data_IF_201242241435
#
_entry.id   IF_201242241435
#
_cell.length_a   1.000
_cell.length_b   1.000
_cell.length_c   1.000
_cell.angle_alpha   90.00
_cell.angle_beta   90.00
_cell.angle_gamma   90.00
#
_symmetry.space_group_name_H-M   'P 1'
#
loop_
_entity.id
_entity.type
_entity.pdbx_description
1 polymer ?
#
# COMPACT_ATOMS: atom_id res chain seq x y z
N UNK A 1 -23.06 -22.93 34.17
CA UNK A 1 -23.84 -21.71 33.80
C UNK A 1 -24.95 -22.12 33.07
N UNK A 2 -25.69 -23.74 32.62
CA UNK A 2 -26.61 -24.47 32.86
C UNK A 2 -27.93 -23.47 32.70
N UNK A 3 -28.20 -22.94 33.63
CA UNK A 3 -29.18 -22.67 34.53
C UNK A 3 -30.53 -21.63 33.65
N UNK A 4 -29.55 -20.75 33.40
CA UNK A 4 -30.51 -19.28 32.67
C UNK A 4 -31.33 -19.83 30.87
N UNK A 5 -30.75 -21.51 30.97
CA UNK A 5 -31.65 -21.87 29.51
C UNK A 5 -32.21 -23.12 30.18
N UNK A 6 -32.14 -23.31 31.35
CA UNK A 6 -33.19 -24.61 31.78
C UNK A 6 -34.69 -23.86 32.90
N UNK A 7 -34.50 -22.03 32.97
CA UNK A 7 -35.40 -21.73 33.60
C UNK A 7 -37.03 -21.77 32.80
N UNK A 8 -37.51 -22.58 33.74
CA UNK A 8 -39.06 -22.31 33.51
C UNK A 8 -39.88 -21.06 33.92
N UNK A 9 -40.89 -20.79 33.11
CA UNK A 9 -41.61 -19.79 33.71
C UNK A 9 -42.12 -19.49 35.32
N UNK A 10 -42.18 -20.38 35.94
CA UNK A 10 -42.84 -20.40 37.35
C UNK A 10 -41.04 -20.00 38.39
N UNK A 11 -39.88 -20.33 37.71
CA UNK A 11 -38.71 -20.24 38.30
C UNK A 11 -38.30 -18.29 37.79
N UNK A 12 -38.86 -17.96 36.45
CA UNK A 12 -38.51 -16.68 36.06
C UNK A 12 -39.57 -15.62 36.57
N UNK A 13 -40.55 -15.85 37.41
CA UNK A 13 -41.52 -15.69 38.28
C UNK A 13 -41.25 -15.29 39.52
N UNK A 14 -40.41 -16.42 40.23
CA UNK A 14 -39.69 -16.25 41.33
C UNK A 14 -38.57 -15.42 40.97
N UNK A 15 -37.31 -15.42 40.35
CA UNK A 15 -36.70 -14.34 40.21
C UNK A 15 -37.18 -13.24 39.88
N UNK A 16 -37.84 -12.73 39.77
CA UNK A 16 -38.97 -11.40 38.85
C UNK A 16 -38.74 -10.90 40.80
N UNK A 17 -39.60 -11.81 41.53
CA UNK A 17 -39.90 -11.13 43.02
C UNK A 17 -38.83 -11.04 43.67
N UNK A 18 -37.74 -11.60 43.34
CA UNK A 18 -36.05 -11.69 44.40
C UNK A 18 -35.64 -10.44 44.18
N UNK A 19 -35.35 -9.86 42.39
CA UNK A 19 -35.61 -8.89 42.24
C UNK A 19 -35.92 -7.46 42.95
N UNK A 20 -37.12 -8.03 43.75
CA UNK A 20 -37.68 -6.70 44.02
C UNK A 20 -37.46 -6.76 46.11
N UNK A 21 -36.75 -7.52 45.94
CA UNK A 21 -36.36 -7.96 47.46
C UNK A 21 -35.48 -6.95 48.28
N UNK A 22 -35.75 -5.94 49.49
CA UNK A 22 -34.62 -5.06 49.97
C UNK A 22 -33.67 -5.60 50.91
N UNK A 23 -33.98 -7.03 51.60
CA UNK A 23 -33.28 -6.99 52.76
C UNK A 23 -32.16 -7.64 52.06
N UNK A 24 -31.52 -8.27 51.12
CA UNK A 24 -29.74 -8.65 50.45
C UNK A 24 -30.34 -7.60 49.13
N UNK A 25 -29.53 -7.04 48.60
CA UNK A 25 -29.37 -6.52 47.83
C UNK A 25 -28.63 -7.36 46.30
N UNK A 26 -27.58 -7.65 47.37
CA UNK A 26 -26.87 -8.85 46.65
C UNK A 26 -27.79 -10.00 45.79
N UNK A 27 -28.32 -10.52 46.40
CA UNK A 27 -29.34 -11.75 46.63
C UNK A 27 -30.32 -11.24 44.91
N UNK A 28 -30.71 -9.60 45.10
CA UNK A 28 -31.62 -8.98 44.50
C UNK A 28 -31.07 -9.15 43.13
N UNK A 29 -30.05 -8.39 43.38
CA UNK A 29 -28.90 -8.43 42.15
C UNK A 29 -28.79 -9.75 40.87
N UNK A 30 -28.22 -10.83 41.66
CA UNK A 30 -27.77 -12.45 41.55
C UNK A 30 -28.90 -12.31 40.40
N UNK A 31 -30.31 -12.62 40.90
CA UNK A 31 -31.75 -12.32 40.33
C UNK A 31 -31.51 -11.68 39.24
N UNK A 32 -31.50 -10.53 39.11
CA UNK A 32 -31.46 -9.56 38.42
C UNK A 32 -30.56 -10.00 37.05
N UNK A 33 -29.53 -10.35 37.23
CA UNK A 33 -28.62 -10.70 36.27
C UNK A 33 -28.64 -12.21 35.85
N UNK A 34 -29.59 -12.70 35.94
CA UNK A 34 -29.83 -14.40 35.57
C UNK A 34 -30.91 -13.95 34.69
N UNK A 35 -31.72 -13.18 35.01
CA UNK A 35 -32.94 -12.72 34.06
C UNK A 35 -32.52 -12.48 33.17
N UNK A 36 -31.79 -11.16 33.17
CA UNK A 36 -31.24 -10.56 31.83
C UNK A 36 -30.00 -11.38 31.13
N UNK A 37 -29.55 -12.25 32.14
CA UNK A 37 -28.70 -12.91 30.92
C UNK A 37 -29.39 -14.54 30.11
N UNK A 38 -30.53 -14.71 30.01
CA UNK A 38 -31.64 -15.39 29.84
C UNK A 38 -31.92 -14.62 28.39
N UNK A 39 -32.73 -13.13 28.49
CA UNK A 39 -32.67 -12.89 27.30
C UNK A 39 -31.98 -11.95 26.52
N UNK A 40 -30.29 -11.77 27.45
CA UNK A 40 -29.75 -11.32 25.65
C UNK A 40 -29.05 -12.70 25.48
N UNK A 41 -29.14 -14.28 25.83
CA UNK A 41 -29.15 -15.52 25.15
C UNK A 41 -30.35 -15.72 24.20
N UNK A 42 -31.52 -15.07 24.61
CA UNK A 42 -32.34 -15.39 23.54
C UNK A 42 -32.02 -14.13 22.65
N UNK A 43 -31.04 -13.40 22.76
CA UNK A 43 -31.15 -12.13 21.80
C UNK A 43 -32.15 -10.96 21.86
N UNK A 44 -33.22 -11.01 22.88
CA UNK A 44 -34.08 -10.26 22.99
C UNK A 44 -33.54 -9.10 23.91
N UNK A 45 -32.94 -8.28 23.18
CA UNK A 45 -32.43 -7.00 23.59
C UNK A 45 -33.86 -5.81 23.75
N UNK A 46 -34.94 -6.14 23.49
CA UNK A 46 -36.07 -5.39 23.95
C UNK A 46 -36.54 -5.67 25.32
N UNK A 47 -36.74 -7.08 25.76
CA UNK A 47 -37.42 -7.10 26.66
C UNK A 47 -35.77 -7.09 28.03
N UNK A 48 -34.33 -7.45 27.37
CA UNK A 48 -33.68 -7.18 28.45
C UNK A 48 -33.15 -5.80 28.73
N UNK A 49 -33.33 -4.70 27.76
CA UNK A 49 -33.69 -3.36 28.21
C UNK A 49 -34.95 -2.88 28.95
N UNK A 50 -36.01 -3.56 28.30
CA UNK A 50 -37.07 -3.07 29.37
C UNK A 50 -36.88 -3.53 30.80
N UNK A 51 -36.46 -4.63 31.31
CA UNK A 51 -35.96 -5.26 32.36
C UNK A 51 -35.23 -4.23 33.14
N UNK A 52 -33.98 -4.10 32.11
CA UNK A 52 -32.95 -3.45 32.59
C UNK A 52 -33.30 -1.88 33.58
N UNK A 53 -34.09 -0.79 32.64
CA UNK A 53 -34.47 0.26 32.78
C UNK A 53 -35.56 0.56 33.98
N UNK A 54 -35.77 -0.53 34.46
CA UNK A 54 -37.01 -1.04 35.32
C UNK A 54 -36.46 -0.88 36.94
N UNK A 55 -35.12 -1.54 36.99
CA UNK A 55 -34.40 -2.20 38.05
C UNK A 55 -33.30 -1.72 38.32
N UNK A 56 -32.48 -1.41 37.35
CA UNK A 56 -31.13 -1.32 37.40
C UNK A 56 -30.85 0.20 38.46
N UNK A 57 -31.32 1.29 38.66
CA UNK A 57 -31.40 2.63 39.56
C UNK A 57 -30.92 2.25 41.09
N UNK A 58 -31.78 0.57 41.46
CA UNK A 58 -31.48 0.25 42.98
C UNK A 58 -30.06 -0.42 42.85
N UNK A 59 -29.63 -1.04 41.97
CA UNK A 59 -28.35 -1.89 41.67
C UNK A 59 -26.84 -0.86 41.69
N UNK A 60 -27.20 0.48 41.79
CA UNK A 60 -26.20 1.97 41.24
C UNK A 60 -24.58 1.37 41.92
N UNK A 61 -24.55 0.99 43.33
CA UNK A 61 -23.90 0.80 44.09
C UNK A 61 -23.02 -0.80 43.88
N UNK A 62 -23.45 -1.90 43.35
CA UNK A 62 -23.19 -2.64 42.84
C UNK A 62 -22.29 -2.73 41.82
N UNK A 63 -20.57 -2.81 42.28
CA UNK A 63 -19.73 -2.58 40.43
C UNK A 63 -20.31 -3.61 39.35
N UNK A 64 -20.60 -4.90 39.98
CA UNK A 64 -20.71 -6.28 38.57
C UNK A 64 -21.62 -5.81 37.71
N UNK A 65 -22.77 -4.64 37.89
CA UNK A 65 -23.45 -4.02 37.17
C UNK A 65 -23.21 -3.00 35.80
N UNK A 66 -21.76 -2.93 36.00
CA UNK A 66 -21.13 -2.62 34.60
C UNK A 66 -21.00 -3.53 33.69
N UNK A 67 -20.81 -4.97 33.90
CA UNK A 67 -21.16 -5.86 32.93
C UNK A 67 -22.34 -6.18 31.88
N UNK A 68 -23.77 -5.73 32.64
CA UNK A 68 -24.97 -5.52 32.43
C UNK A 68 -25.05 -4.36 31.57
N UNK A 69 -24.36 -2.83 32.02
CA UNK A 69 -24.52 -1.71 31.01
C UNK A 69 -23.97 -1.73 29.70
N UNK A 70 -22.50 -2.77 29.76
CA UNK A 70 -21.96 -3.34 28.77
C UNK A 70 -23.00 -4.28 27.76
N UNK A 71 -23.50 -5.08 28.14
CA UNK A 71 -24.01 -6.06 27.55
C UNK A 71 -26.12 -5.00 27.12
N UNK A 72 -25.63 -4.11 27.34
CA UNK A 72 -26.82 -3.05 27.08
C UNK A 72 -26.42 -2.45 26.16
N UNK A 73 -25.39 -1.53 25.97
CA UNK A 73 -24.62 -1.23 25.16
C UNK A 73 -24.54 -1.57 23.81
N UNK A 74 -24.09 -3.28 24.11
CA UNK A 74 -23.98 -3.92 22.78
C UNK A 74 -25.92 -4.30 21.90
N UNK A 75 -26.96 -4.70 22.84
CA UNK A 75 -27.87 -5.00 22.77
C UNK A 75 -28.86 -3.66 22.27
N UNK A 76 -28.11 -2.64 22.15
CA UNK A 76 -28.75 -1.14 21.39
C UNK A 76 -29.51 -1.38 20.08
N UNK A 77 -30.78 -1.00 19.71
CA UNK A 77 -30.95 -1.05 18.68
C UNK A 77 -31.00 -0.25 17.36
N UNK A 78 -30.20 0.69 17.58
CA UNK A 78 -29.43 1.20 16.49
C UNK A 78 -28.29 0.29 15.83
N UNK A 79 -27.96 -0.75 16.75
CA UNK A 79 -26.79 -0.80 16.24
C UNK A 79 -25.97 -1.45 17.81
N UNK A 80 -24.79 -2.01 18.01
CA UNK A 80 -24.14 -2.01 19.07
C UNK A 80 -23.19 -1.28 19.10
N UNK A 81 -23.38 0.18 20.42
CA UNK A 81 -22.39 1.03 20.90
C UNK A 81 -21.06 0.46 21.59
N UNK A 82 -19.97 0.19 21.20
CA UNK A 82 -19.06 -0.89 21.39
C UNK A 82 -18.26 0.42 22.07
N UNK A 83 -17.80 1.77 21.80
CA UNK A 83 -17.39 2.72 22.58
C UNK A 83 -17.75 2.48 24.04
N UNK A 84 -19.18 2.60 23.84
CA UNK A 84 -19.88 2.55 25.56
C UNK A 84 -19.45 0.98 26.16
N UNK A 85 -19.88 0.09 25.09
CA UNK A 85 -19.28 -1.09 25.68
C UNK A 85 -18.30 -1.39 26.29
N UNK A 86 -17.39 -1.33 25.89
CA UNK A 86 -15.61 -1.53 25.99
C UNK A 86 -15.87 -0.45 27.83
N UNK A 87 -16.49 0.84 27.44
CA UNK A 87 -16.14 1.48 28.60
C UNK A 87 -16.44 0.70 30.22
N UNK A 88 -17.63 0.38 29.80
CA UNK A 88 -18.08 -0.47 31.16
C UNK A 88 -17.54 -1.76 31.39
N UNK A 89 -17.05 -2.60 30.30
CA UNK A 89 -16.53 -3.74 30.20
C UNK A 89 -15.19 -3.61 31.13
N UNK A 90 -14.40 -2.23 30.52
CA UNK A 90 -13.30 -1.76 31.76
C UNK A 90 -13.22 -1.65 33.09
N UNK A 91 -15.03 -0.56 33.21
CA UNK A 91 -14.83 -0.59 34.95
C UNK A 91 -15.25 -1.97 35.44
N UNK A 92 -16.21 -3.37 34.45
CA UNK A 92 -16.31 -4.60 35.40
C UNK A 92 -15.10 -5.01 35.60
N UNK A 93 -14.33 -5.50 34.94
CA UNK A 93 -12.85 -5.89 34.79
C UNK A 93 -11.93 -5.20 35.80
N UNK A 94 -11.74 -4.07 36.33
CA UNK A 94 -10.88 -3.47 37.14
C UNK A 94 -11.43 -3.50 38.40
N UNK A 95 -12.77 -3.86 38.50
CA UNK A 95 -13.66 -4.01 39.95
C UNK A 95 -13.26 -5.70 40.40
N UNK A 96 -13.24 -6.38 38.91
CA UNK A 96 -12.75 -7.82 39.14
C UNK A 96 -11.68 -8.59 38.30
N UNK A 97 -10.81 -7.86 38.67
CA UNK A 97 -9.90 -8.29 38.05
C UNK A 97 -9.48 -10.11 37.51
N UNK A 98 -10.20 -10.68 38.56
CA UNK A 98 -9.69 -12.07 38.49
C UNK A 98 -10.56 -13.06 38.05
N UNK A 99 -11.95 -12.61 37.90
CA UNK A 99 -13.15 -13.11 37.04
C UNK A 99 -12.96 -13.55 35.65
N UNK A 100 -12.61 -14.70 35.78
CA UNK A 100 -12.34 -14.84 34.22
C UNK A 100 -13.54 -14.69 33.14
N UNK A 101 -14.90 -14.50 33.39
CA UNK A 101 -15.81 -13.96 32.85
C UNK A 101 -15.72 -12.96 32.04
N UNK A 102 -15.22 -11.67 33.14
CA UNK A 102 -15.26 -10.68 32.61
C UNK A 102 -13.95 -10.34 32.09
N UNK A 103 -13.37 -10.69 32.23
CA UNK A 103 -11.88 -10.88 31.57
C UNK A 103 -11.93 -10.85 29.99
N UNK A 104 -13.02 -12.25 29.85
CA UNK A 104 -13.43 -12.70 28.64
C UNK A 104 -14.00 -11.64 28.04
N UNK A 105 -15.11 -11.03 28.73
CA UNK A 105 -16.01 -10.34 28.12
C UNK A 105 -15.53 -9.13 27.96
N UNK A 106 -14.60 -8.29 28.47
CA UNK A 106 -14.07 -7.21 28.33
C UNK A 106 -13.10 -7.19 26.90
N UNK A 107 -12.51 -8.37 27.04
CA UNK A 107 -11.36 -9.01 25.47
C UNK A 107 -11.82 -9.08 24.37
N UNK A 108 -13.60 -9.75 24.64
CA UNK A 108 -14.79 -9.77 23.45
C UNK A 108 -14.45 -8.59 23.10
N UNK A 109 -15.03 -7.59 24.05
CA UNK A 109 -15.56 -6.28 23.50
C UNK A 109 -14.49 -5.35 22.92
N UNK A 110 -13.05 -5.12 23.12
CA UNK A 110 -12.07 -4.58 22.85
C UNK A 110 -11.85 -5.69 21.43
N UNK A 111 -11.93 -6.62 21.22
CA UNK A 111 -11.59 -7.30 19.95
C UNK A 111 -12.75 -6.79 19.25
N UNK A 112 -14.00 -6.82 19.56
CA UNK A 112 -15.29 -6.40 18.76
C UNK A 112 -14.95 -5.05 18.37
N UNK A 113 -14.68 -4.11 19.33
CA UNK A 113 -14.23 -2.77 18.86
C UNK A 113 -13.00 -2.54 17.87
N UNK A 114 -11.59 -3.34 17.75
CA UNK A 114 -10.65 -3.37 16.95
C UNK A 114 -10.71 -3.17 15.86
N UNK A 115 -12.04 -4.71 15.51
CA UNK A 115 -12.46 -5.14 13.98
C UNK A 115 -13.36 -4.24 13.42
N UNK A 116 -14.22 -3.31 14.43
CA UNK A 116 -15.05 -2.28 13.90
C UNK A 116 -14.78 -1.12 13.17
N UNK A 117 -13.11 -1.16 13.21
CA UNK A 117 -12.35 0.00 13.03
C UNK A 117 -11.89 1.11 13.96
N UNK A 118 -12.20 0.65 15.41
CA UNK A 118 -12.03 1.57 16.86
C UNK A 118 -10.39 1.10 17.21
N UNK A 119 -10.02 2.50 16.94
CA UNK A 119 -8.36 3.01 17.49
C UNK A 119 -8.36 2.29 19.13
N UNK A 120 -7.33 1.07 18.79
CA UNK A 120 -7.09 0.46 19.66
C UNK A 120 -5.51 0.26 19.85
N UNK A 121 -4.77 0.26 21.10
CA UNK A 121 -3.42 0.04 21.14
C UNK A 121 -3.05 -1.32 21.52
N UNK A 122 -1.70 -1.54 20.25
CA UNK A 122 -0.85 -2.75 20.53
C UNK A 122 -1.00 -3.33 22.05
N UNK A 123 -0.41 -2.88 22.84
CA UNK A 123 -0.64 -2.82 24.18
C UNK A 123 -1.45 -2.98 24.97
N UNK A 124 -2.99 -2.33 24.72
CA UNK A 124 -3.75 -3.61 25.27
C UNK A 124 -4.39 -4.32 24.69
N UNK A 125 -4.41 -4.65 23.25
CA UNK A 125 -4.44 -5.81 22.43
C UNK A 125 -3.45 -7.16 23.31
N UNK A 126 -2.26 -6.63 23.42
CA UNK A 126 -1.46 -7.74 24.17
C UNK A 126 -2.08 -8.04 25.67
N UNK A 127 -2.09 -7.12 26.59
CA UNK A 127 -2.47 -6.81 27.61
C UNK A 127 -3.55 -7.90 27.79
N UNK A 128 -4.85 -7.84 26.83
CA UNK A 128 -6.10 -8.45 26.65
C UNK A 128 -5.94 -10.17 26.56
N UNK A 129 -4.62 -9.89 25.39
CA UNK A 129 -4.33 -11.73 24.79
C UNK A 129 -3.88 -12.21 26.30
N UNK A 130 -3.03 -11.76 27.16
CA UNK A 130 -2.44 -12.23 28.29
C UNK A 130 -3.60 -12.82 28.96
N UNK A 131 -4.45 -12.15 29.33
CA UNK A 131 -5.53 -12.23 30.54
C UNK A 131 -6.83 -13.44 30.04
N UNK A 132 -7.03 -13.25 28.37
CA UNK A 132 -7.50 -14.21 27.79
C UNK A 132 -6.62 -15.94 28.17
N UNK A 133 -5.07 -15.81 27.24
CA UNK A 133 -4.54 -17.16 27.69
C UNK A 133 -4.61 -17.91 29.07
N UNK A 134 -4.55 -16.95 29.80
CA UNK A 134 -4.61 -17.31 31.51
C UNK A 134 -6.09 -17.83 31.86
N UNK A 135 -7.35 -17.48 31.02
CA UNK A 135 -8.71 -18.18 30.87
C UNK A 135 -8.75 -19.49 30.10
N UNK A 136 -7.74 -19.77 29.67
CA UNK A 136 -8.07 -20.37 28.40
C UNK A 136 -7.15 -21.70 29.23
N UNK A 137 -5.96 -21.26 30.30
CA UNK A 137 -4.96 -22.29 30.68
C UNK A 137 -6.19 -22.53 31.95
N UNK A 138 -6.54 -21.73 32.62
CA UNK A 138 -7.77 -22.01 33.63
C UNK A 138 -8.45 -23.02 33.55
N UNK A 139 -9.71 -22.82 32.10
CA UNK A 139 -10.34 -23.68 31.67
C UNK A 139 -10.23 -23.65 30.18
N UNK A 140 -9.71 -24.96 29.84
CA UNK A 140 -9.14 -24.89 28.60
C UNK A 140 -10.36 -25.89 27.22
N UNK A 141 -11.60 -25.83 28.23
CA UNK A 141 -12.85 -26.62 27.87
C UNK A 141 -13.50 -25.57 27.23
N UNK A 142 -13.08 -24.24 27.68
CA UNK A 142 -14.27 -22.93 27.57
C UNK A 142 -14.01 -22.09 25.71
N UNK A 143 -14.60 -22.75 25.00
CA UNK A 143 -14.85 -22.68 23.88
C UNK A 143 -14.31 -21.03 23.47
N UNK A 144 -15.40 -20.56 24.06
CA UNK A 144 -15.39 -18.55 24.04
C UNK A 144 -14.18 -18.49 24.09
N UNK A 145 -13.32 -18.78 25.15
CA UNK A 145 -12.04 -17.97 25.71
C UNK A 145 -11.33 -18.27 24.17
N UNK A 146 -11.18 -19.63 23.83
CA UNK A 146 -10.46 -19.61 22.48
C UNK A 146 -10.47 -18.67 21.05
N UNK A 147 -12.43 -18.50 21.42
CA UNK A 147 -12.62 -17.27 20.30
C UNK A 147 -12.14 -16.17 20.50
N UNK A 148 -12.32 -15.27 21.26
CA UNK A 148 -11.74 -14.00 22.18
C UNK A 148 -10.20 -14.24 21.85
N UNK A 149 -9.22 -15.19 22.11
CA UNK A 149 -7.70 -15.60 21.67
C UNK A 149 -7.62 -14.84 20.09
N UNK A 150 -8.75 -15.66 19.51
CA UNK A 150 -8.07 -16.07 18.13
C UNK A 150 -8.65 -14.53 17.38
N UNK A 151 -9.48 -13.95 18.06
CA UNK A 151 -9.98 -12.48 17.48
C UNK A 151 -8.60 -11.22 17.71
N UNK A 152 -8.09 -11.45 19.21
CA UNK A 152 -7.28 -10.57 19.70
C UNK A 152 -6.03 -11.20 18.76
N UNK A 153 -5.26 -12.17 18.54
CA UNK A 153 -4.47 -12.95 18.13
C UNK A 153 -4.31 -11.96 16.70
N UNK A 154 -5.53 -11.96 15.98
CA UNK A 154 -5.57 -11.64 14.55
C UNK A 154 -5.17 -10.07 14.44
N UNK A 155 -6.25 -9.30 15.79
CA UNK A 155 -5.79 -7.67 15.42
C UNK A 155 -4.18 -7.57 15.46
N UNK A 156 -3.40 -8.43 16.15
CA UNK A 156 -2.39 -8.30 16.44
C UNK A 156 -1.02 -8.90 14.97
N UNK A 157 -1.71 -9.50 13.58
CA UNK A 157 -1.36 -10.00 12.76
C UNK A 157 -0.77 -11.39 12.58
N UNK A 158 -0.59 -11.96 14.17
CA UNK A 158 -0.68 -13.45 14.59
C UNK A 158 -2.27 -14.24 13.83
N UNK A 159 -2.02 -14.46 12.79
CA UNK A 159 -3.28 -14.98 11.75
C UNK A 159 -3.17 -16.61 11.78
N UNK A 160 -1.89 -17.10 11.82
CA UNK A 160 -1.59 -18.23 12.47
C UNK A 160 -2.46 -18.89 13.71
N UNK A 161 -2.07 -18.41 14.91
CA UNK A 161 -2.46 -18.72 16.31
C UNK A 161 -4.19 -18.28 15.93
N UNK A 162 -4.43 -17.37 15.61
CA UNK A 162 -5.77 -16.78 15.14
C UNK A 162 -6.46 -18.44 14.74
N UNK A 163 -6.37 -18.41 13.56
CA UNK A 163 -6.89 -19.78 12.84
C UNK A 163 -7.18 -20.89 13.45
N UNK A 164 -5.63 -21.57 14.61
CA UNK A 164 -5.78 -22.33 15.17
C UNK A 164 -6.94 -22.57 16.42
N UNK A 165 -6.82 -21.63 17.10
CA UNK A 165 -7.50 -20.89 18.14
C UNK A 165 -8.84 -21.09 18.03
N UNK A 166 -9.41 -20.33 17.06
CA UNK A 166 -10.51 -20.40 16.37
C UNK A 166 -11.14 -21.56 15.81
N UNK A 167 -10.25 -22.61 15.69
CA UNK A 167 -10.62 -23.88 15.21
C UNK A 167 -10.92 -24.99 16.29
N UNK A 168 -9.98 -24.70 17.04
CA UNK A 168 -10.29 -25.52 18.53
C UNK A 168 -11.69 -24.72 19.35
N UNK A 169 -12.02 -23.59 19.09
CA UNK A 169 -13.55 -23.58 19.54
C UNK A 169 -14.50 -24.43 19.12
N UNK A 170 -14.08 -24.28 17.73
CA UNK A 170 -15.36 -25.26 17.05
C UNK A 170 -15.53 -26.60 17.21
N UNK A 171 -14.24 -27.22 17.36
CA UNK A 171 -13.74 -28.48 17.83
C UNK A 171 -14.51 -28.88 19.54
N UNK A 172 -14.57 -27.79 20.28
CA UNK A 172 -15.00 -28.21 21.46
C UNK A 172 -16.42 -27.47 21.95
N UNK A 173 -17.44 -26.95 20.75
CA UNK A 173 -18.79 -26.95 20.65
C UNK A 173 -19.34 -28.19 20.59
N UNK A 174 -20.68 -28.77 21.44
CA UNK A 174 -21.27 -29.80 21.16
C UNK A 174 -22.81 -29.43 21.05
N UNK A 175 -23.21 -30.18 20.08
CA UNK A 175 -24.52 -29.90 19.55
C UNK A 175 -25.80 -29.95 20.46
N UNK A 176 -25.74 -31.17 20.89
CA UNK A 176 -26.64 -31.15 22.27
C UNK A 176 -26.66 -30.02 23.36
N UNK A 177 -25.95 -28.72 23.21
CA UNK A 177 -25.45 -27.80 24.00
C UNK A 177 -27.01 -26.68 23.83
N UNK A 178 -28.03 -26.17 24.73
CA UNK A 178 -28.34 -25.06 24.00
C UNK A 178 -27.60 -23.92 23.94
N UNK A 179 -27.55 -23.07 22.42
CA UNK A 179 -27.28 -22.01 21.70
C UNK A 179 -26.52 -22.28 21.01
N UNK A 180 -26.11 -23.40 20.91
CA UNK A 180 -25.01 -24.09 19.89
C UNK A 180 -24.66 -23.51 18.59
N UNK A 181 -26.14 -23.83 17.97
CA UNK A 181 -26.58 -22.52 16.54
C UNK A 181 -25.61 -21.72 16.16
N UNK A 182 -25.94 -20.72 17.33
CA UNK A 182 -25.60 -19.13 17.54
C UNK A 182 -23.97 -19.25 17.91
N UNK A 183 -23.57 -20.43 18.41
CA UNK A 183 -22.16 -20.14 18.95
C UNK A 183 -20.92 -20.62 17.79
N UNK A 184 -21.71 -21.98 16.78
CA UNK A 184 -21.15 -22.28 15.61
C UNK A 184 -21.25 -20.82 14.36
N UNK A 185 -22.15 -20.40 14.69
CA UNK A 185 -22.28 -19.44 13.10
C UNK A 185 -21.37 -18.28 13.65
N UNK A 186 -21.03 -17.84 15.06
CA UNK A 186 -20.48 -16.84 15.26
C UNK A 186 -18.74 -17.13 15.24
N UNK A 187 -18.44 -18.64 15.29
CA UNK A 187 -16.75 -19.01 15.45
C UNK A 187 -16.72 -18.91 14.11
N UNK A 188 -17.63 -19.48 13.31
CA UNK A 188 -17.39 -19.52 11.34
C UNK A 188 -17.27 -18.35 10.73
N UNK A 189 -18.00 -16.98 11.53
CA UNK A 189 -18.11 -15.64 11.01
C UNK A 189 -16.40 -15.22 11.72
N UNK A 190 -16.27 -15.48 12.80
CA UNK A 190 -14.83 -15.18 13.05
C UNK A 190 -14.01 -15.91 12.57
N UNK A 191 -13.90 -16.72 12.08
CA UNK A 191 -13.04 -17.39 11.19
C UNK A 191 -13.17 -16.69 10.01
N UNK A 192 -13.96 -17.09 8.70
CA UNK A 192 -13.82 -15.90 7.95
C UNK A 192 -13.30 -15.02 8.35
N UNK A 193 -13.84 -13.97 8.88
CA UNK A 193 -13.18 -12.63 9.25
C UNK A 193 -11.62 -12.58 9.25
N UNK A 194 -11.06 -13.73 10.26
CA UNK A 194 -9.79 -13.68 10.08
C UNK A 194 -8.93 -13.97 8.91
N UNK A 195 -9.52 -15.28 8.00
CA UNK A 195 -9.27 -15.21 6.42
C UNK A 195 -8.99 -14.30 5.55
N UNK A 196 -10.29 -13.29 5.86
CA UNK A 196 -10.84 -12.18 4.90
C UNK A 196 -9.11 -11.11 5.03
N UNK A 197 -9.14 -10.95 6.43
CA UNK A 197 -7.86 -10.00 7.42
C UNK A 197 -7.11 -10.39 6.43
N UNK A 198 -6.22 -11.66 6.46
CA UNK A 198 -4.76 -12.29 6.42
C UNK A 198 -4.86 -12.05 4.41
N UNK A 199 -5.58 -12.44 3.77
CA UNK A 199 -5.62 -12.41 2.39
C UNK A 199 -5.41 -10.44 2.09
N UNK A 200 -6.31 -10.15 2.90
CA UNK A 200 -6.27 -8.38 2.19
C UNK A 200 -4.88 -7.84 2.87
N UNK A 201 -4.14 -8.53 4.03
CA UNK A 201 -3.45 -8.06 4.81
C UNK A 201 -1.54 -8.70 3.19
N UNK A 202 -2.00 -9.74 2.58
CA UNK A 202 -1.02 -10.31 1.87
C UNK A 202 -1.25 -10.14 0.72
N UNK A 203 -2.40 -9.46 0.43
CA UNK A 203 -2.45 -8.78 -1.09
C UNK A 203 -2.42 -7.36 -1.22
N UNK A 204 -2.48 -6.65 -0.03
CA UNK A 204 -1.60 -5.22 -0.20
C UNK A 204 -0.29 -5.42 0.23
N UNK A 205 0.59 -6.39 0.86
CA UNK A 205 1.74 -6.43 0.51
C UNK A 205 2.07 -7.15 -0.83
N UNK A 206 1.92 -7.84 -1.68
CA UNK A 206 2.37 -8.28 -2.99
C UNK A 206 1.88 -7.22 -3.80
N UNK A 207 1.11 -6.47 -3.43
CA UNK A 207 0.65 -4.60 -4.23
C UNK A 207 1.97 -4.19 -3.97
N UNK A 208 2.15 -3.60 -3.00
CA UNK A 208 3.33 -3.05 -2.74
C UNK A 208 4.78 -3.31 -3.43
N UNK A 209 5.21 -4.64 -3.19
CA UNK A 209 6.20 -5.33 -3.52
C UNK A 209 6.04 -5.24 -5.22
N UNK A 210 5.07 -4.97 -5.67
CA UNK A 210 4.93 -5.18 -7.27
C UNK A 210 5.56 -3.69 -7.67
N UNK A 211 4.39 -2.91 -7.06
CA UNK A 211 4.66 -1.19 -7.27
C UNK A 211 6.23 -0.91 -7.25
N UNK A 212 6.64 -1.20 -6.47
CA UNK A 212 8.30 -1.23 -6.27
C UNK A 212 8.98 -1.78 -7.05
N UNK A 213 9.03 -2.55 -7.40
CA UNK A 213 9.58 -3.24 -8.52
C UNK A 213 9.05 -2.81 -9.87
N UNK A 214 8.19 -2.16 -10.07
CA UNK A 214 7.97 -1.59 -11.30
C UNK A 214 8.54 0.27 -11.38
N UNK A 215 8.51 1.24 -9.95
CA UNK A 215 9.34 1.79 -9.91
C UNK A 215 11.07 1.76 -10.21
N UNK A 216 11.51 0.61 -9.68
CA UNK A 216 12.87 0.64 -10.00
C UNK A 216 13.18 -0.06 -11.42
N UNK A 217 12.48 -0.76 -12.22
CA UNK A 217 12.54 -0.79 -13.10
C UNK A 217 12.18 0.68 -14.52
N UNK A 218 11.19 1.36 -14.09
CA UNK A 218 10.78 2.89 -14.52
C UNK A 218 12.27 3.64 -14.43
N UNK A 219 12.48 3.87 -13.44
CA UNK A 219 13.98 4.53 -13.39
C UNK A 219 15.04 4.03 -13.88
N UNK A 220 15.51 2.50 -13.95
CA UNK A 220 16.24 1.68 -15.29
C UNK A 220 15.89 2.53 -16.04
N UNK A 221 14.83 2.57 -16.69
CA UNK A 221 14.67 2.62 -18.03
C UNK A 221 14.60 3.60 -18.36
N UNK A 222 14.00 5.02 -17.31
CA UNK A 222 14.26 6.37 -17.53
C UNK A 222 15.84 6.51 -17.66
N UNK A 223 16.81 6.25 -16.68
CA UNK A 223 18.15 6.41 -16.56
C UNK A 223 18.56 5.87 -17.80
N UNK A 224 18.65 4.76 -18.71
CA UNK A 224 19.10 4.32 -19.97
C UNK A 224 18.99 4.96 -21.03
N UNK A 225 17.46 5.58 -21.32
CA UNK A 225 17.35 6.81 -21.82
C UNK A 225 17.95 7.95 -21.94
N UNK A 226 17.83 8.17 -20.80
CA UNK A 226 18.80 9.77 -20.65
C UNK A 226 20.59 9.89 -20.68
N UNK A 227 20.96 7.79 -20.47
CA UNK A 227 22.00 7.95 -21.29
C UNK A 227 22.50 7.74 -22.32
N UNK A 228 21.45 6.84 -23.01
CA UNK A 228 21.92 7.22 -24.39
C UNK A 228 21.69 8.49 -25.35
N UNK A 229 20.45 9.17 -24.96
CA UNK A 229 19.98 10.48 -25.42
C UNK A 229 21.82 11.50 -25.56
N UNK A 230 22.28 10.92 -24.08
CA UNK A 230 23.52 12.13 -23.78
C UNK A 230 24.11 11.65 -24.89
N UNK A 231 24.36 9.88 -24.72
CA UNK A 231 25.74 9.77 -25.60
C UNK A 231 25.60 9.74 -27.18
N UNK A 232 24.62 10.15 -27.83
CA UNK A 232 23.99 10.58 -29.22
C UNK A 232 24.09 11.69 -29.32
N UNK A 233 23.73 13.13 -28.37
CA UNK A 233 23.89 14.28 -28.67
C UNK A 233 25.55 14.84 -28.61
N UNK A 234 25.94 13.83 -28.10
CA UNK A 234 27.66 13.90 -27.27
C UNK A 234 28.58 13.69 -29.00
N UNK A 235 28.09 12.58 -29.77
CA UNK A 235 28.56 11.87 -30.96
C UNK A 235 28.12 13.15 -31.49
N UNK A 236 26.73 13.33 -31.82
CA UNK A 236 26.50 14.28 -33.05
C UNK A 236 27.23 15.60 -33.01
N UNK A 237 27.53 16.54 -31.89
CA UNK A 237 28.17 17.61 -31.43
C UNK A 237 29.89 17.37 -31.27
N UNK A 238 30.68 15.81 -31.36
CA UNK A 238 31.72 15.75 -31.93
C UNK A 238 31.65 15.77 -33.48
N UNK A 239 30.59 15.13 -33.90
CA UNK A 239 30.45 15.14 -35.60
C UNK A 239 30.76 16.49 -35.95
N UNK A 240 29.31 17.16 -35.99
CA UNK A 240 29.61 18.69 -36.41
C UNK A 240 30.83 19.68 -35.92
N UNK A 241 31.24 19.38 -35.15
CA UNK A 241 32.67 20.09 -34.44
C UNK A 241 33.91 19.38 -35.76
N UNK A 242 34.08 18.27 -36.12
CA UNK A 242 34.90 17.51 -37.07
C UNK A 242 34.80 18.36 -38.85
N UNK A 243 33.40 18.17 -39.05
CA UNK A 243 33.22 19.32 -39.96
C UNK A 243 32.87 20.43 -40.20
N UNK A 244 32.75 21.05 -39.55
CA UNK A 244 32.86 22.58 -39.10
C UNK A 244 34.28 22.42 -38.77
N UNK A 245 35.69 21.79 -38.68
CA UNK A 245 37.01 22.18 -38.51
C UNK A 245 37.77 21.61 -39.66
N UNK A 246 36.94 20.89 -40.11
CA UNK A 246 37.09 20.19 -41.74
C UNK A 246 37.09 21.46 -42.65
N UNK A 247 35.98 22.06 -42.62
CA UNK A 247 35.76 23.34 -43.44
C UNK A 247 36.79 24.19 -43.21
N UNK A 248 36.93 24.80 -42.02
CA UNK A 248 37.72 25.80 -41.73
C UNK A 248 39.07 25.53 -42.39
N UNK A 249 39.53 24.09 -42.55
CA UNK A 249 40.89 23.50 -42.35
C UNK A 249 40.97 24.10 -43.95
N UNK A 250 39.90 23.59 -45.06
CA UNK A 250 39.81 23.64 -46.32
C UNK A 250 39.80 25.29 -46.99
N UNK A 251 38.93 25.85 -45.80
CA UNK A 251 39.28 27.50 -46.73
C UNK A 251 40.15 27.98 -46.64
N UNK A 252 40.94 27.68 -45.09
CA UNK A 252 42.40 27.82 -45.08
C UNK A 252 43.81 27.65 -45.96
N UNK A 253 43.56 26.64 -46.66
CA UNK A 253 44.51 25.61 -47.66
C UNK A 253 43.72 26.71 -48.73
N UNK A 254 42.67 27.13 -48.86
CA UNK A 254 42.52 27.78 -50.23
C UNK A 254 42.87 28.70 -50.43
N UNK A 255 43.01 29.60 -49.25
CA UNK A 255 43.54 30.95 -48.93
C UNK A 255 45.23 31.03 -48.74
N UNK A 256 45.52 30.28 -48.38
CA UNK A 256 47.02 29.95 -48.56
C UNK A 256 47.49 29.80 -49.58
N UNK A 257 46.83 28.76 -50.17
CA UNK A 257 46.95 28.24 -51.54
C UNK A 257 47.26 29.87 -53.12
N UNK A 258 45.87 30.54 -52.72
CA UNK A 258 46.18 31.87 -53.48
C UNK A 258 46.63 32.69 -53.57
N UNK A 259 47.07 32.96 -51.80
CA UNK A 259 47.98 33.63 -51.42
C UNK A 259 49.55 33.36 -52.01
N UNK A 260 49.58 32.81 -51.66
CA UNK A 260 51.11 32.00 -52.48
C UNK A 260 51.43 32.22 -53.17
N UNK A 261 50.28 31.78 -54.42
CA UNK A 261 50.20 31.43 -56.07
C UNK A 261 50.34 33.18 -56.45
N UNK A 262 49.74 33.92 -55.65
CA UNK A 262 50.00 35.68 -56.17
C UNK A 262 50.75 36.35 -55.35
N UNK A 263 51.66 35.46 -54.31
CA UNK A 263 52.95 36.26 -54.25
C UNK A 263 54.27 35.90 -55.66
N UNK A 264 53.92 34.53 -55.65
CA UNK A 264 54.92 33.99 -56.57
C UNK A 264 54.70 34.97 -58.21
N UNK A 265 53.57 34.89 -58.76
CA UNK A 265 53.47 35.76 -59.61
C UNK A 265 54.16 37.45 -59.81
N UNK A 266 54.06 37.96 -58.38
CA UNK A 266 54.13 39.47 -58.56
C UNK A 266 55.75 38.93 -58.85
N UNK A 267 56.59 38.33 -59.04
CA UNK A 267 58.11 38.34 -58.94
C UNK A 267 58.11 37.75 -60.54
N UNK A 268 57.21 37.44 -61.05
CA UNK A 268 57.65 36.92 -62.52
C UNK A 268 56.93 38.17 -64.02
N UNK A 269 57.83 37.57 -65.02
CA UNK A 269 57.40 38.77 -65.96
C UNK A 269 56.14 38.72 -66.33
N UNK A 270 54.99 39.52 -66.75
CA UNK A 270 53.48 39.86 -67.09
C UNK A 270 53.12 38.14 -67.42
N UNK A 271 53.66 38.20 -68.61
CA UNK A 271 53.09 36.93 -69.92
C UNK A 271 53.30 35.75 -68.96
N UNK A 272 53.92 35.61 -67.96
CA UNK A 272 54.13 34.39 -67.32
C UNK A 272 53.61 34.23 -65.65
N UNK A 273 53.67 35.35 -65.21
CA UNK A 273 52.68 35.79 -64.34
C UNK A 273 51.18 34.88 -64.59
N UNK A 274 50.59 36.06 -65.84
CA UNK A 274 48.96 35.78 -65.96
C UNK A 274 48.91 34.18 -66.55
N UNK A 275 50.04 33.39 -66.40
CA UNK A 275 49.98 31.87 -67.25
C UNK A 275 49.55 31.16 -65.72
N UNK A 276 50.53 31.32 -64.73
CA UNK A 276 50.46 31.00 -62.99
C UNK A 276 49.21 31.77 -63.04
N UNK A 277 48.82 32.48 -62.69
CA UNK A 277 47.27 32.97 -62.09
C UNK A 277 46.04 32.34 -62.56
N UNK A 278 46.55 32.05 -64.46
CA UNK A 278 44.91 31.00 -65.19
C UNK A 278 44.74 29.81 -64.73
N UNK A 279 47.00 28.99 -64.69
CA UNK A 279 46.55 27.55 -64.29
C UNK A 279 46.51 27.67 -62.49
N UNK A 280 46.41 28.22 -61.82
CA UNK A 280 46.04 28.49 -60.77
C UNK A 280 44.44 28.79 -60.24
N UNK A 281 43.77 29.91 -61.01
CA UNK A 281 42.62 29.59 -61.01
C UNK A 281 41.14 28.51 -61.86
N UNK A 282 42.31 27.91 -62.92
CA UNK A 282 41.88 26.73 -63.32
C UNK A 282 41.79 25.23 -62.93
N UNK A 283 43.07 25.56 -61.52
CA UNK A 283 42.61 24.45 -60.86
C UNK A 283 42.38 24.46 -59.64
N UNK A 284 41.82 25.79 -59.01
CA UNK A 284 41.36 26.18 -57.90
C UNK A 284 39.74 25.68 -58.25
N UNK A 285 39.36 26.11 -59.58
CA UNK A 285 38.10 25.62 -60.16
C UNK A 285 37.50 23.79 -60.16
N UNK A 286 38.79 23.37 -60.54
CA UNK A 286 38.29 21.69 -60.79
C UNK A 286 38.49 21.57 -59.02
N UNK A 287 39.49 21.76 -58.06
CA UNK A 287 39.26 21.22 -57.01
C UNK A 287 37.88 21.47 -56.24
N UNK A 288 37.51 22.64 -56.72
CA UNK A 288 35.62 23.48 -55.80
C UNK A 288 34.62 22.27 -56.72
N UNK A 289 35.48 22.13 -58.06
CA UNK A 289 33.89 20.86 -59.11
C UNK A 289 34.25 20.03 -58.06
N UNK A 290 35.41 19.37 -57.77
CA UNK A 290 35.23 17.87 -57.28
C UNK A 290 34.84 17.75 -56.02
N UNK A 291 35.01 18.90 -54.90
CA UNK A 291 34.60 18.58 -53.59
C UNK A 291 33.33 19.06 -53.42
N UNK A 292 32.40 20.21 -54.79
CA UNK A 292 30.75 19.87 -54.67
C UNK A 292 30.49 18.89 -55.27
N UNK A 293 30.62 17.96 -55.73
CA UNK A 293 30.71 16.66 -56.43
C UNK A 293 30.78 15.66 -55.19
N UNK A 294 31.54 15.51 -54.17
CA UNK A 294 31.49 15.23 -53.02
C UNK A 294 30.92 15.22 -51.91
N UNK A 295 30.41 16.64 -51.60
CA UNK A 295 30.01 17.21 -50.57
C UNK A 295 28.29 17.21 -51.11
N UNK A 296 27.81 16.80 -52.22
CA UNK A 296 26.76 16.92 -52.84
C UNK A 296 25.93 18.49 -52.64
N UNK A 297 26.41 19.36 -53.48
CA UNK A 297 26.43 20.55 -52.73
C UNK A 297 25.83 21.12 -54.46
N UNK A 298 24.47 20.61 -54.67
CA UNK A 298 24.00 20.84 -55.81
C UNK A 298 23.82 19.72 -56.67
N UNK A 299 22.63 19.64 -57.99
CA UNK A 299 22.41 19.02 -58.86
C UNK A 299 23.32 18.61 -59.30
N UNK A 300 24.16 17.40 -59.88
CA UNK A 300 25.39 17.18 -60.04
C UNK A 300 26.04 17.43 -62.26
N UNK A 301 24.21 17.64 -62.62
CA UNK A 301 24.18 18.69 -63.76
C UNK A 301 24.77 20.37 -63.79
N UNK A 302 25.10 21.33 -62.71
CA UNK A 302 25.67 22.44 -62.53
C UNK A 302 26.77 22.08 -62.39
N UNK A 303 27.66 21.21 -61.80
CA UNK A 303 29.08 21.19 -62.12
C UNK A 303 30.02 20.69 -63.18
N UNK A 304 29.51 20.69 -64.27
CA UNK A 304 30.20 19.97 -65.70
C UNK A 304 30.51 21.56 -66.27
N UNK A 305 29.51 22.68 -65.96
CA UNK A 305 30.16 23.83 -66.56
C UNK A 305 31.37 24.43 -66.08
N UNK A 306 31.65 24.57 -64.61
CA UNK A 306 32.84 25.00 -63.89
C UNK A 306 33.84 24.15 -64.06
N UNK A 307 33.73 22.74 -63.84
CA UNK A 307 34.55 21.48 -64.20
C UNK A 307 35.13 22.12 -65.31
N UNK A 308 34.55 22.03 -66.69
CA UNK A 308 34.93 22.50 -68.26
C UNK A 308 35.78 23.73 -68.05
N UNK A 309 35.33 24.61 -67.66
CA UNK A 309 35.71 25.93 -67.72
C UNK A 309 37.16 26.08 -67.02
N UNK A 310 37.02 24.84 -65.82
CA UNK A 310 38.45 24.92 -65.06
C UNK A 310 39.80 24.36 -65.82
N UNK A 311 39.24 23.00 -66.18
CA UNK A 311 39.78 22.58 -67.28
C UNK A 311 40.66 23.26 -68.58
N UNK A 312 39.85 24.38 -68.94
CA UNK A 312 40.21 24.74 -70.32
C UNK A 312 41.04 25.72 -70.19
N UNK A 313 40.85 26.30 -68.66
CA UNK A 313 41.67 27.34 -67.50
C UNK A 313 43.20 26.40 -67.59
N UNK A 314 43.46 25.36 -66.89
CA UNK A 314 44.33 24.47 -66.55
C UNK A 314 45.16 24.38 -68.10
N UNK A 315 44.57 23.69 -69.05
CA UNK A 315 45.15 23.29 -70.23
C UNK A 315 45.76 24.71 -70.93
N UNK A 316 44.86 25.83 -71.25
CA UNK A 316 45.55 27.22 -71.19
C UNK A 316 46.58 27.75 -71.03
N UNK A 317 47.27 27.25 -69.11
CA UNK A 317 47.86 27.79 -68.84
C UNK A 317 49.33 27.05 -69.02
N UNK A 318 49.05 25.48 -69.61
CA UNK A 318 50.14 24.73 -69.82
C UNK A 318 50.36 24.32 -71.97
N UNK A 319 49.25 24.99 -72.30
CA UNK A 319 49.65 24.42 -73.80
C UNK A 319 50.00 25.95 -74.96
N UNK A 320 50.83 26.44 -74.55
CA UNK A 320 51.70 27.18 -74.74
C UNK A 320 53.04 27.72 -73.86
N UNK A 321 53.39 26.88 -73.42
CA UNK A 321 54.93 26.47 -73.19
C UNK A 321 56.03 26.27 -74.10
#
# INVERSE_FOLDING_TARGET
MAICTSLTEADVAELEELVRDTADPLRAFNAFYILLARHRRALDGGRFRTLYLRHAGRFSAIPMRAVLESDLALLDPMGPNLPAALRHAVTAVTAYPDNLALVAHHARVLAEYGWSGGETSEDELREALTQVERAVEISPEQARYRAVRAQLAALLDDFDTALASVQRALDLEDSARSGYAVRIVEYHRIRADIVLRRETEQNRRTLRETAERLERSMEERVRRVAEETRAHEQKELTRLRSETLASLGLLAAVIAFIATGTQIAQDLPVREALRLLAGLAGMLTLVFTAFGAIFGVGRPARLVLPGLFGAVLFLFAWATA
#
